data_IF_381863664587
#
_entry.id   IF_381863664587
#
_cell.length_a   1.000
_cell.length_b   1.000
_cell.length_c   1.000
_cell.angle_alpha   90.00
_cell.angle_beta   90.00
_cell.angle_gamma   90.00
#
_symmetry.space_group_name_H-M   'P 1'
#
loop_
_entity.id
_entity.type
_entity.pdbx_description
1 polymer ?
#
# COMPACT_ATOMS: atom_id res chain seq x y z
N UNK A 1 7.40 -14.88 -7.91
CA UNK A 1 8.56 -13.51 -9.10
C UNK A 1 8.04 -12.40 -7.28
N UNK A 2 8.59 -12.01 -7.01
CA UNK A 2 8.33 -10.44 -5.89
C UNK A 2 6.95 -9.69 -6.76
N UNK A 3 7.12 -9.44 -7.84
CA UNK A 3 5.85 -8.72 -8.86
C UNK A 3 4.57 -9.77 -8.85
N UNK A 4 4.59 -11.12 -8.55
CA UNK A 4 3.54 -12.04 -8.62
C UNK A 4 3.02 -11.83 -7.49
N UNK A 5 3.13 -11.64 -6.13
CA UNK A 5 2.80 -11.64 -4.62
C UNK A 5 1.99 -9.82 -4.87
N UNK A 6 2.37 -8.69 -5.35
CA UNK A 6 1.94 -7.55 -5.69
C UNK A 6 0.69 -7.83 -6.37
N UNK A 7 0.75 -8.84 -7.30
CA UNK A 7 -0.44 -8.72 -8.25
C UNK A 7 -1.47 -9.77 -7.09
N UNK A 8 -1.01 -10.82 -6.83
CA UNK A 8 -1.97 -11.45 -5.93
C UNK A 8 -2.59 -11.25 -4.77
N UNK A 9 -2.28 -9.66 -4.59
CA UNK A 9 -2.41 -9.17 -3.28
C UNK A 9 -3.60 -9.09 -2.77
N UNK A 10 -4.09 -9.07 -1.62
CA UNK A 10 -5.44 -9.21 -1.19
C UNK A 10 -5.57 -7.98 -0.57
N UNK A 11 -7.08 -8.02 -0.17
CA UNK A 11 -7.61 -6.52 0.33
C UNK A 11 -7.03 -7.13 2.17
N UNK A 12 -6.00 -5.47 2.10
CA UNK A 12 -5.34 -6.29 3.70
C UNK A 12 -6.50 -5.80 5.15
N UNK A 13 -6.00 -6.50 5.79
CA UNK A 13 -6.95 -6.77 7.14
C UNK A 13 -6.37 -5.83 8.04
N UNK A 14 -5.29 -5.04 8.17
CA UNK A 14 -4.54 -4.66 8.98
C UNK A 14 -3.34 -3.47 8.46
N UNK A 15 -3.39 -2.48 9.12
CA UNK A 15 -2.12 -1.63 8.94
C UNK A 15 -0.87 -2.07 8.96
N UNK A 16 -0.97 -3.06 9.73
CA UNK A 16 0.50 -3.68 9.45
C UNK A 16 0.94 -4.27 7.62
N UNK A 17 0.04 -5.11 7.46
CA UNK A 17 -0.06 -5.90 6.20
C UNK A 17 0.35 -4.43 5.37
N UNK A 18 -0.67 -3.01 5.36
CA UNK A 18 -0.41 -2.03 4.55
C UNK A 18 0.73 -1.44 4.42
N UNK A 19 1.59 -1.45 5.80
CA UNK A 19 2.80 -1.16 5.91
C UNK A 19 4.06 -2.19 5.33
N UNK A 20 3.80 -3.43 5.37
CA UNK A 20 4.60 -4.01 4.63
C UNK A 20 4.78 -4.01 3.24
N UNK A 21 2.98 -4.09 2.40
CA UNK A 21 3.08 -3.73 1.36
C UNK A 21 3.89 -2.36 0.79
N UNK A 22 3.26 -1.28 1.23
CA UNK A 22 4.35 0.31 1.08
C UNK A 22 5.56 -0.27 1.14
N UNK A 23 6.31 -0.43 2.01
CA UNK A 23 7.86 -1.01 1.96
C UNK A 23 8.55 -1.75 0.71
N UNK A 24 7.53 -2.97 0.30
CA UNK A 24 7.75 -3.43 -1.12
C UNK A 24 7.50 -2.72 -2.17
N UNK A 25 6.42 -2.20 -1.96
CA UNK A 25 5.96 -1.03 -3.74
C UNK A 25 7.09 0.11 -4.00
N UNK A 26 7.92 0.57 -2.59
CA UNK A 26 8.86 1.54 -2.08
C UNK A 26 9.83 1.13 -2.98
N UNK A 27 10.40 -0.07 -2.35
CA UNK A 27 11.60 -0.79 -3.34
C UNK A 27 11.75 -0.71 -4.85
N UNK A 28 9.97 -0.75 -4.96
CA UNK A 28 10.65 -0.38 -6.65
C UNK A 28 10.00 0.69 -7.17
N UNK A 29 10.13 1.36 -6.33
CA UNK A 29 9.47 3.07 -6.86
C UNK A 29 10.41 3.74 -8.18
N UNK A 30 11.61 3.16 -7.94
CA UNK A 30 11.86 3.38 -9.08
C UNK A 30 11.99 3.24 -10.66
N UNK A 31 11.02 1.94 -10.89
CA UNK A 31 10.66 1.67 -11.99
C UNK A 31 9.14 1.80 -12.11
N UNK A 32 8.12 2.46 -11.33
CA UNK A 32 6.97 3.05 -11.63
C UNK A 32 6.92 4.06 -11.20
N UNK A 33 6.22 5.15 -12.49
CA UNK A 33 6.15 6.11 -12.28
C UNK A 33 4.73 6.58 -11.46
N UNK A 34 4.73 7.35 -10.95
CA UNK A 34 3.59 8.00 -10.27
C UNK A 34 3.35 7.43 -9.27
N UNK A 35 3.96 6.60 -8.39
CA UNK A 35 4.04 5.82 -6.94
C UNK A 35 3.20 6.25 -6.06
N UNK A 36 3.67 7.76 -5.88
CA UNK A 36 3.74 8.61 -4.84
C UNK A 36 2.00 9.36 -5.08
N UNK A 37 1.71 9.03 -5.71
CA UNK A 37 -0.29 9.26 -5.90
C UNK A 37 -0.59 8.26 -5.78
N UNK A 38 -0.51 6.77 -6.51
CA UNK A 38 -1.26 5.91 -5.78
C UNK A 38 -0.91 5.09 -4.25
N UNK A 39 -0.04 5.03 -3.91
CA UNK A 39 0.13 5.13 -2.65
C UNK A 39 -0.48 6.14 -1.75
N UNK A 40 -0.83 7.87 -2.17
CA UNK A 40 -1.16 8.25 -1.20
C UNK A 40 -2.25 8.19 -0.09
N UNK A 41 -3.22 7.77 -0.76
CA UNK A 41 -4.17 6.91 0.16
C UNK A 41 -3.98 5.97 0.79
N UNK A 42 -3.12 4.74 0.74
CA UNK A 42 -2.63 3.93 1.59
C UNK A 42 -1.84 4.39 2.43
N UNK A 43 -1.00 5.41 2.32
CA UNK A 43 -0.61 6.05 3.80
C UNK A 43 -1.02 6.58 4.92
N UNK A 44 -2.39 6.89 3.97
CA UNK A 44 -3.34 8.12 4.87
C UNK A 44 -3.94 6.73 6.01
N UNK A 45 -3.77 5.26 5.91
CA UNK A 45 -4.11 4.21 6.65
C UNK A 45 -3.36 4.11 7.34
N UNK A 46 -2.41 4.40 7.53
CA UNK A 46 -1.26 4.05 8.71
C UNK A 46 -1.28 5.12 9.94
N UNK A 47 -1.91 6.40 9.60
CA UNK A 47 -1.64 7.14 10.27
C UNK A 47 -2.13 6.58 11.93
N UNK A 48 -1.38 7.14 12.98
CA UNK A 48 -1.96 6.35 14.33
C UNK A 48 -3.36 6.88 14.70
N UNK A 49 -4.23 8.04 14.16
CA UNK A 49 -5.06 8.97 14.60
C UNK A 49 -6.31 8.49 14.04
N UNK A 50 -6.42 7.59 12.49
CA UNK A 50 -7.33 7.22 11.83
C UNK A 50 -7.65 5.53 11.99
N UNK A 51 -8.97 5.24 12.07
CA UNK A 51 -9.84 4.17 12.40
C UNK A 51 -8.89 3.39 10.88
N UNK A 52 -8.61 2.11 10.60
CA UNK A 52 -8.43 1.30 9.66
C UNK A 52 -9.58 1.28 8.93
N UNK A 53 -9.74 1.41 7.69
CA UNK A 53 -11.49 1.78 7.18
C UNK A 53 -10.81 1.85 5.41
N UNK A 54 -10.84 0.53 4.90
CA UNK A 54 -10.38 0.16 3.29
C UNK A 54 -11.83 0.80 3.17
N UNK A 55 -12.11 1.55 2.02
CA UNK A 55 -12.70 2.37 1.41
C UNK A 55 -12.38 2.40 -0.04
N UNK A 56 -13.74 2.89 -0.77
CA UNK A 56 -12.87 2.83 -2.63
C UNK A 56 -11.63 3.92 -3.41
N UNK A 57 -11.36 4.77 -1.78
CA UNK A 57 -10.04 5.61 -2.38
C UNK A 57 -8.66 4.81 -2.00
N UNK A 58 -9.32 3.45 -1.26
CA UNK A 58 -7.84 2.75 -1.52
C UNK A 58 -7.62 1.84 -2.45
#
# INVERSE_FOLDING_TARGET
SKIEVVLKWEIPKSVSEIRSFLRLVYYYRRFIEEISKMTLPLTGLTRKIVAFMWDSKC
#
